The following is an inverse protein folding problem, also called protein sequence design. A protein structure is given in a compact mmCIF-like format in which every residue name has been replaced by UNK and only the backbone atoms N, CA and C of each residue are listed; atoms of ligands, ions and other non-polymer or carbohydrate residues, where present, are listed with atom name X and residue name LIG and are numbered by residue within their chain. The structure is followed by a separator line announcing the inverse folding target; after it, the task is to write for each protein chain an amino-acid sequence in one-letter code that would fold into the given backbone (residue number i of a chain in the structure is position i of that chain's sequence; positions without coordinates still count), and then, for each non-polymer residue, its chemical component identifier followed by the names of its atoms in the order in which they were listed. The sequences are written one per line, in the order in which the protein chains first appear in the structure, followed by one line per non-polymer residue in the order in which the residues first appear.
data_IF_264362949609
#
_entry.id   IF_264362949609
#
_cell.length_a   1.000
_cell.length_b   1.000
_cell.length_c   1.000
_cell.angle_alpha   90.00
_cell.angle_beta   90.00
_cell.angle_gamma   90.00
#
_symmetry.space_group_name_H-M   'P 1'
#
loop_
_entity.id
_entity.type
_entity.pdbx_description
1 polymer ?
#
# COMPACT_ATOMS: atom_id res chain seq x y z
N UNK A 1 -21.62 -41.41 -52.03
CA UNK A 1 -21.61 -41.34 -50.89
C UNK A 1 -20.98 -40.34 -50.11
N UNK A 2 -20.89 -39.09 -49.44
CA UNK A 2 -19.90 -38.37 -48.94
C UNK A 2 -20.31 -37.83 -47.55
N UNK A 3 -19.85 -39.09 -46.81
CA UNK A 3 -20.31 -38.39 -45.24
C UNK A 3 -18.99 -36.83 -44.76
N UNK A 4 -20.32 -36.38 -44.59
CA UNK A 4 -20.26 -35.22 -43.92
C UNK A 4 -19.60 -35.38 -42.21
N UNK A 5 -18.56 -35.31 -41.54
CA UNK A 5 -18.02 -35.34 -40.53
C UNK A 5 -18.56 -33.75 -39.78
N UNK A 6 -19.30 -33.57 -39.16
CA UNK A 6 -19.40 -32.36 -38.17
C UNK A 6 -18.63 -32.31 -37.21
N UNK A 7 -17.55 -31.44 -37.27
CA UNK A 7 -17.09 -31.47 -36.07
C UNK A 7 -17.24 -30.25 -34.61
N UNK A 8 -18.03 -30.85 -33.97
CA UNK A 8 -18.17 -30.49 -33.09
C UNK A 8 -17.75 -29.55 -31.94
N UNK A 9 -17.52 -28.78 -32.10
CA UNK A 9 -16.14 -27.82 -31.09
C UNK A 9 -16.77 -27.30 -30.24
N UNK A 10 -16.38 -27.97 -29.25
CA UNK A 10 -16.76 -27.51 -27.61
C UNK A 10 -15.91 -26.65 -27.24
N UNK A 11 -16.18 -25.65 -27.22
CA UNK A 11 -15.90 -24.11 -26.62
C UNK A 11 -15.74 -24.53 -25.07
N UNK A 12 -15.28 -24.89 -24.28
CA UNK A 12 -14.56 -25.35 -22.66
C UNK A 12 -14.83 -23.79 -22.32
N UNK A 13 -15.65 -23.09 -22.06
CA UNK A 13 -15.39 -21.75 -21.01
C UNK A 13 -15.04 -22.23 -19.79
N UNK A 14 -13.99 -22.33 -19.20
CA UNK A 14 -13.24 -21.69 -18.16
C UNK A 14 -13.84 -20.65 -17.60
N UNK A 15 -15.05 -20.79 -16.90
CA UNK A 15 -15.47 -20.02 -16.29
C UNK A 15 -14.64 -19.55 -15.10
N UNK A 16 -13.99 -18.68 -15.14
CA UNK A 16 -13.20 -17.80 -13.91
C UNK A 16 -14.52 -17.85 -12.59
N UNK A 17 -14.29 -18.57 -11.57
CA UNK A 17 -15.28 -18.54 -10.68
C UNK A 17 -15.62 -17.00 -10.20
N UNK A 18 -16.28 -16.76 -9.62
CA UNK A 18 -16.77 -15.55 -8.85
C UNK A 18 -15.69 -14.65 -8.62
N UNK A 19 -15.43 -13.62 -9.28
CA UNK A 19 -15.06 -12.58 -8.93
C UNK A 19 -15.07 -12.64 -6.95
N UNK A 20 -14.35 -12.72 -6.08
CA UNK A 20 -14.40 -12.43 -4.57
C UNK A 20 -15.03 -10.48 -4.99
N UNK A 21 -16.40 -10.37 -5.38
CA UNK A 21 -16.90 -9.06 -4.98
C UNK A 21 -16.34 -8.40 -3.75
N UNK A 22 -15.25 -7.47 -3.48
CA UNK A 22 -14.65 -7.16 -2.26
C UNK A 22 -15.90 -6.81 -1.91
N UNK A 23 -16.28 -7.03 -0.01
CA UNK A 23 -17.19 -6.58 0.59
C UNK A 23 -17.52 -5.34 0.82
N UNK A 24 -17.26 -4.03 -0.02
CA UNK A 24 -17.23 -3.29 -0.05
C UNK A 24 -19.26 -2.49 -0.67
N UNK A 25 -19.72 -2.39 0.18
CA UNK A 25 -21.26 -1.73 -0.39
C UNK A 25 -20.81 -0.86 -1.50
N UNK A 26 -20.57 -0.81 -2.90
CA UNK A 26 -20.61 0.37 -3.58
C UNK A 26 -21.30 2.07 -3.06
N UNK A 27 -22.64 1.35 -2.91
CA UNK A 27 -23.59 2.35 -2.73
C UNK A 27 -23.05 3.37 -1.25
N UNK A 28 -22.54 2.65 -0.07
CA UNK A 28 -22.31 3.36 1.30
C UNK A 28 -21.09 4.00 1.06
N UNK A 29 -21.38 5.75 1.42
CA UNK A 29 -20.26 6.43 1.14
C UNK A 29 -19.05 6.20 2.56
N UNK A 30 -17.95 6.57 1.94
CA UNK A 30 -17.01 6.77 2.37
C UNK A 30 -16.61 7.59 4.02
N UNK A 31 -16.72 6.93 5.06
CA UNK A 31 -17.12 8.15 5.95
C UNK A 31 -15.32 8.32 6.47
N UNK A 32 -15.40 9.87 6.91
CA UNK A 32 -14.37 10.44 7.27
C UNK A 32 -14.57 10.84 8.74
N UNK A 33 -13.78 10.69 9.34
CA UNK A 33 -14.23 11.22 11.15
C UNK A 33 -14.07 12.62 10.94
N UNK A 34 -14.47 13.27 11.65
CA UNK A 34 -14.23 14.43 12.02
C UNK A 34 -12.47 14.86 12.42
N UNK A 35 -11.89 15.67 12.29
CA UNK A 35 -10.68 16.27 12.96
C UNK A 35 -10.34 16.18 14.25
N UNK A 36 -11.39 16.55 14.90
CA UNK A 36 -11.75 17.10 16.15
C UNK A 36 -11.52 15.96 16.99
N UNK A 37 -10.65 16.15 18.21
CA UNK A 37 -9.97 15.32 19.11
C UNK A 37 -11.44 14.07 20.30
N UNK A 38 -13.02 15.13 20.21
CA UNK A 38 -13.73 14.55 20.93
C UNK A 38 -14.96 13.72 19.69
N UNK A 39 -14.43 13.82 18.32
CA UNK A 39 -14.93 12.88 17.84
C UNK A 39 -14.75 11.58 18.13
N UNK A 40 -15.97 10.25 17.96
CA UNK A 40 -15.54 9.04 18.12
C UNK A 40 -16.14 8.64 17.04
N UNK A 41 -15.21 7.85 16.48
CA UNK A 41 -14.95 6.95 15.35
C UNK A 41 -15.99 6.02 15.01
N UNK A 42 -17.10 6.63 14.01
CA UNK A 42 -17.87 5.32 13.81
C UNK A 42 -17.70 3.82 13.69
N UNK A 43 -18.68 3.41 13.72
CA UNK A 43 -18.02 1.55 14.02
C UNK A 43 -19.35 0.77 12.72
N UNK A 44 -18.99 -0.19 12.80
CA UNK A 44 -19.73 -1.25 12.12
C UNK A 44 -19.75 -2.88 12.73
N UNK A 45 -20.71 -3.13 12.34
CA UNK A 45 -20.84 -4.44 13.27
C UNK A 45 -20.47 -5.45 12.30
N UNK A 46 -19.74 -6.95 12.29
CA UNK A 46 -19.38 -8.17 11.42
C UNK A 46 -20.99 -8.69 11.06
N UNK A 47 -21.53 -8.35 11.95
CA UNK A 47 -23.01 -8.63 11.47
C UNK A 47 -23.75 -8.44 10.06
N UNK A 48 -23.94 -6.66 10.16
CA UNK A 48 -24.11 -5.81 9.33
C UNK A 48 -23.10 -6.22 7.77
N UNK A 49 -22.30 -6.62 8.30
CA UNK A 49 -21.40 -6.96 6.85
C UNK A 49 -21.40 -8.57 6.72
N UNK A 50 -22.10 -9.13 6.80
CA UNK A 50 -22.47 -11.01 7.05
C UNK A 50 -21.24 -11.60 7.02
N UNK A 51 -20.24 -11.09 7.83
CA UNK A 51 -19.52 -12.10 7.90
C UNK A 51 -18.86 -12.97 8.65
N UNK A 52 -18.76 -14.07 8.52
CA UNK A 52 -18.29 -15.23 9.33
C UNK A 52 -18.08 -14.73 10.66
N UNK A 53 -18.42 -14.91 11.68
CA UNK A 53 -18.42 -14.30 13.22
C UNK A 53 -17.26 -14.87 13.44
N UNK A 54 -18.02 -16.62 13.84
CA UNK A 54 -16.86 -17.91 14.32
C UNK A 54 -15.62 -17.70 13.47
N UNK A 55 -15.10 -17.25 12.66
CA UNK A 55 -13.65 -16.88 12.30
C UNK A 55 -12.57 -15.80 12.93
N UNK A 56 -13.88 -15.33 13.84
CA UNK A 56 -13.33 -14.14 14.41
C UNK A 56 -11.99 -14.43 15.54
N UNK A 57 -12.49 -15.64 16.32
CA UNK A 57 -11.81 -15.75 17.46
C UNK A 57 -10.50 -16.76 16.97
N UNK A 58 -10.89 -17.62 16.04
CA UNK A 58 -9.49 -18.52 15.89
C UNK A 58 -8.15 -17.24 14.78
N UNK A 59 -9.00 -15.88 14.40
CA UNK A 59 -8.36 -14.99 13.64
C UNK A 59 -7.30 -13.97 15.32
N UNK A 60 -8.47 -13.78 15.93
CA UNK A 60 -7.49 -12.92 16.88
C UNK A 60 -6.28 -14.13 17.55
N UNK A 61 -6.92 -15.32 17.84
CA UNK A 61 -5.33 -16.49 18.34
C UNK A 61 -4.71 -16.49 17.59
N UNK A 62 -4.61 -16.62 16.37
CA UNK A 62 -3.64 -16.66 15.36
C UNK A 62 -2.57 -15.23 15.45
N UNK A 63 -2.99 -13.88 15.62
CA UNK A 63 -2.60 -12.48 15.81
C UNK A 63 -2.08 -12.68 16.82
N UNK A 64 -2.83 -12.90 17.72
CA UNK A 64 -1.84 -13.37 19.57
C UNK A 64 -0.43 -14.25 18.98
N UNK A 65 -0.66 -15.30 18.67
CA UNK A 65 0.45 -16.48 18.77
C UNK A 65 1.75 -15.26 17.77
N UNK A 66 1.16 -14.45 16.89
CA UNK A 66 2.17 -13.92 15.69
C UNK A 66 2.64 -12.63 16.52
N UNK A 67 2.63 -12.59 17.80
CA UNK A 67 2.92 -11.27 18.73
C UNK A 67 2.47 -10.03 18.10
N UNK A 68 1.28 -9.87 17.55
CA UNK A 68 0.86 -8.91 16.74
C UNK A 68 0.16 -7.72 18.16
N UNK A 69 0.40 -6.61 17.83
CA UNK A 69 -0.03 -5.86 19.12
C UNK A 69 -1.03 -4.35 18.57
N UNK A 70 -1.57 -4.71 17.91
CA UNK A 70 -2.98 -3.96 17.11
C UNK A 70 -2.96 -4.64 15.78
N UNK A 71 -4.42 -4.96 15.45
CA UNK A 71 -4.92 -5.30 14.46
C UNK A 71 -6.16 -4.23 14.32
N UNK A 72 -6.55 -3.87 12.72
CA UNK A 72 -7.89 -2.88 12.89
C UNK A 72 -8.19 -3.47 11.18
N UNK A 73 -9.35 -4.01 11.53
CA UNK A 73 -10.36 -3.30 9.85
C UNK A 73 -11.15 -2.44 9.69
N UNK A 74 -11.27 -1.47 9.12
CA UNK A 74 -12.04 -0.97 8.17
C UNK A 74 -12.93 -0.73 7.01
N UNK A 75 -14.26 -0.75 6.89
CA UNK A 75 -14.87 -0.69 6.10
C UNK A 75 -15.89 0.60 5.79
N UNK A 76 -15.29 1.16 4.77
CA UNK A 76 -15.79 2.57 4.21
C UNK A 76 -15.70 3.34 4.74
N UNK A 77 -14.44 3.47 5.75
CA UNK A 77 -14.27 4.26 6.92
C UNK A 77 -14.32 3.70 7.95
N UNK A 78 -15.38 3.20 8.34
CA UNK A 78 -15.98 2.91 9.91
C UNK A 78 -15.46 1.38 10.33
N UNK A 79 -14.93 1.26 11.77
CA UNK A 79 -14.38 0.89 12.64
C UNK A 79 -15.59 -0.62 12.39
N UNK A 80 -15.02 -1.86 11.96
CA UNK A 80 -15.33 -3.11 12.21
C UNK A 80 -14.87 -3.97 13.14
N UNK A 81 -13.30 -4.13 13.30
CA UNK A 81 -12.51 -4.45 14.55
C UNK A 81 -11.72 -3.31 14.77
N UNK A 82 -11.32 -3.66 16.18
CA UNK A 82 -9.96 -3.00 16.67
C UNK A 82 -9.93 -3.81 17.87
N UNK A 83 -8.16 -4.69 17.65
CA UNK A 83 -8.02 -5.20 18.83
C UNK A 83 -6.37 -4.80 19.17
N UNK A 84 -5.96 -4.91 20.57
CA UNK A 84 -4.78 -4.79 20.97
C UNK A 84 -4.06 -6.09 21.54
N UNK A 85 -3.31 -6.47 21.91
CA UNK A 85 -2.48 -8.03 22.26
C UNK A 85 -1.48 -7.26 23.24
N UNK A 86 -1.04 -7.90 24.08
CA UNK A 86 0.00 -8.26 24.75
C UNK A 86 0.54 -6.77 26.00
N UNK A 87 -0.88 -6.32 26.43
CA UNK A 87 -0.98 -4.86 26.96
C UNK A 87 -1.13 -4.08 26.12
N UNK A 88 -0.70 -3.81 25.16
CA UNK A 88 -1.06 -2.92 23.71
C UNK A 88 -2.32 -2.13 23.82
N UNK A 89 -2.52 -1.40 23.99
CA UNK A 89 -3.49 0.16 24.30
C UNK A 89 -3.60 0.63 22.95
N UNK A 90 -4.68 1.32 22.24
CA UNK A 90 -4.44 2.66 21.37
C UNK A 90 -3.84 3.75 21.99
N UNK A 91 -3.01 4.19 22.87
CA UNK A 91 -2.43 4.69 23.33
C UNK A 91 -0.94 4.51 23.46
N UNK A 92 -0.31 3.55 23.43
CA UNK A 92 0.67 2.47 22.84
C UNK A 92 1.26 2.94 22.25
N UNK A 93 2.85 3.44 22.65
CA UNK A 93 3.59 3.98 21.44
C UNK A 93 3.89 2.39 20.96
N UNK A 94 4.11 2.43 19.38
CA UNK A 94 4.85 1.42 18.43
C UNK A 94 5.81 2.12 17.21
N UNK A 95 6.72 1.37 16.80
CA UNK A 95 7.83 1.63 16.09
C UNK A 95 6.88 1.21 14.70
N UNK A 96 7.09 2.22 13.94
CA UNK A 96 6.43 2.06 12.23
C UNK A 96 6.94 1.33 11.44
N UNK A 97 8.34 1.66 11.20
CA UNK A 97 9.34 1.20 10.19
C UNK A 97 8.73 1.68 8.95
N UNK A 98 9.13 1.04 8.32
CA UNK A 98 8.22 1.48 6.91
C UNK A 98 7.06 1.53 6.92
N UNK A 99 6.37 1.43 6.93
CA UNK A 99 4.68 1.50 7.55
C UNK A 99 4.58 3.20 7.35
N UNK A 100 5.70 4.21 7.66
CA UNK A 100 5.85 5.79 8.13
C UNK A 100 5.81 6.12 6.79
N UNK A 101 6.46 5.37 5.71
CA UNK A 101 6.65 5.75 4.17
C UNK A 101 5.18 6.25 3.66
N UNK A 102 3.78 5.41 4.53
CA UNK A 102 2.62 5.86 3.63
C UNK A 102 2.07 7.55 3.95
N UNK A 103 2.78 7.90 5.49
CA UNK A 103 2.21 9.03 5.81
C UNK A 103 3.29 9.79 4.74
N UNK A 104 4.71 10.20 4.39
CA UNK A 104 5.90 10.33 3.57
C UNK A 104 4.90 10.79 2.70
N UNK A 105 4.25 9.47 1.69
CA UNK A 105 3.66 9.29 0.41
C UNK A 105 2.25 10.27 0.34
N UNK A 106 1.53 10.15 1.43
CA UNK A 106 -0.06 11.20 1.75
C UNK A 106 0.63 12.46 1.39
N UNK A 107 1.98 12.99 2.16
CA UNK A 107 2.31 14.74 2.70
C UNK A 107 3.04 15.02 1.08
N UNK A 108 3.41 13.97 0.36
CA UNK A 108 3.94 13.73 -1.16
C UNK A 108 2.77 14.62 -2.08
N UNK A 109 1.69 13.78 -1.46
CA UNK A 109 0.07 13.94 -2.33
C UNK A 109 -0.30 15.03 -2.45
N UNK A 110 -0.32 15.69 -0.94
CA UNK A 110 -1.05 17.04 -0.95
C UNK A 110 -0.07 18.31 -1.68
N UNK A 111 1.45 18.07 -1.45
CA UNK A 111 2.26 18.81 -1.57
C UNK A 111 2.21 18.64 -3.57
N UNK A 112 1.86 17.81 -4.16
CA UNK A 112 1.64 17.63 -5.38
C UNK A 112 -0.17 18.18 -5.64
N UNK A 113 -0.86 18.04 -4.76
CA UNK A 113 -2.02 18.60 -4.87
C UNK A 113 -2.41 20.66 -5.20
N UNK A 114 -1.69 20.61 -3.92
CA UNK A 114 -0.87 21.98 -3.83
C UNK A 114 0.37 22.92 -4.84
N UNK A 115 0.67 22.20 -6.02
CA UNK A 115 1.24 22.34 -7.23
C UNK A 115 2.60 22.84 -6.56
N UNK A 116 3.05 22.66 -5.44
CA UNK A 116 4.51 22.88 -5.46
C UNK A 116 5.05 21.86 -5.64
N UNK A 117 4.92 20.61 -5.68
CA UNK A 117 5.83 19.63 -6.66
C UNK A 117 4.62 18.80 -7.81
N UNK A 118 5.76 17.75 -8.75
CA UNK A 118 5.09 17.11 -9.43
C UNK A 118 5.64 15.82 -9.47
N UNK A 119 5.22 14.77 -9.12
CA UNK A 119 5.82 13.34 -8.72
C UNK A 119 6.38 12.68 -10.30
N UNK A 120 6.28 13.17 -11.54
CA UNK A 120 6.92 12.62 -12.67
C UNK A 120 8.52 13.39 -12.70
N UNK A 121 8.51 14.77 -12.04
CA UNK A 121 9.66 15.83 -11.95
C UNK A 121 10.73 14.65 -11.44
N UNK A 122 12.11 15.56 -12.25
CA UNK A 122 13.22 14.42 -11.69
C UNK A 122 13.36 15.17 -10.74
N UNK A 123 13.53 14.15 -9.58
CA UNK A 123 14.62 15.03 -8.28
C UNK A 123 15.28 16.10 -8.11
N UNK A 124 16.38 16.10 -9.25
CA UNK A 124 17.43 17.19 -9.42
C UNK A 124 16.83 18.42 -9.82
N UNK A 125 15.82 18.62 -10.28
CA UNK A 125 14.24 20.02 -10.08
C UNK A 125 14.30 20.51 -9.24
N UNK A 126 14.43 19.43 -7.30
CA UNK A 126 14.51 20.18 -5.74
C UNK A 126 15.49 19.86 -5.57
N UNK A 127 16.29 19.23 -5.68
CA UNK A 127 17.81 19.21 -4.95
C UNK A 127 18.85 19.36 -5.51
N UNK A 128 18.68 19.75 -6.73
CA UNK A 128 20.09 20.04 -7.34
C UNK A 128 20.26 18.84 -7.89
N UNK A 129 21.68 19.03 -8.75
CA UNK A 129 22.15 18.13 -9.34
C UNK A 129 23.39 17.60 -7.93
N UNK A 130 23.76 16.59 -8.21
CA UNK A 130 24.93 15.47 -7.46
C UNK A 130 24.41 15.22 -5.60
N UNK A 131 23.23 15.30 -5.97
CA UNK A 131 22.47 14.34 -4.60
C UNK A 131 22.71 12.74 -4.25
N UNK A 132 23.27 12.40 -5.66
CA UNK A 132 23.75 10.91 -5.57
C UNK A 132 25.35 10.60 -5.66
N UNK A 133 25.72 9.56 -5.43
CA UNK A 133 26.88 9.07 -5.87
C UNK A 133 26.81 8.76 -7.56
N UNK A 134 25.46 8.40 -8.24
CA UNK A 134 25.54 8.18 -9.21
C UNK A 134 25.73 8.57 -10.54
N UNK A 135 26.21 8.06 -11.42
CA UNK A 135 26.32 9.21 -13.00
C UNK A 135 25.39 9.97 -12.88
N UNK A 136 25.62 11.54 -13.21
CA UNK A 136 24.73 12.56 -13.52
C UNK A 136 23.47 12.17 -14.45
N UNK A 137 24.24 11.73 -15.62
CA UNK A 137 23.18 11.23 -16.85
C UNK A 137 22.32 10.11 -16.65
N UNK A 138 22.49 9.15 -15.00
CA UNK A 138 21.38 8.02 -14.38
C UNK A 138 20.46 8.77 -13.28
N UNK A 139 21.13 9.59 -12.75
CA UNK A 139 20.92 10.93 -11.31
C UNK A 139 19.39 11.30 -11.96
N UNK A 140 19.55 12.29 -12.86
CA UNK A 140 18.75 12.89 -13.86
C UNK A 140 17.93 11.86 -14.73
N UNK A 141 17.65 10.24 -14.23
CA UNK A 141 16.97 9.72 -14.99
C UNK A 141 15.42 9.57 -14.01
N UNK A 142 16.08 9.77 -12.51
CA UNK A 142 15.33 9.21 -10.99
C UNK A 142 14.53 10.78 -10.77
N UNK A 143 12.84 10.43 -10.76
CA UNK A 143 11.85 10.85 -10.71
C UNK A 143 11.66 10.73 -9.54
N UNK A 144 10.58 11.54 -8.22
CA UNK A 144 9.59 11.64 -7.35
C UNK A 144 8.99 10.36 -7.49
N UNK A 145 8.36 10.39 -8.49
CA UNK A 145 7.59 8.96 -8.61
C UNK A 145 8.39 7.52 -8.31
N UNK A 146 10.15 8.10 -9.01
CA UNK A 146 10.38 6.34 -8.92
C UNK A 146 10.98 5.87 -7.32
N UNK A 147 11.43 7.33 -6.79
CA UNK A 147 11.49 7.45 -5.08
C UNK A 147 10.46 6.73 -4.24
N UNK A 148 9.07 7.22 -4.91
CA UNK A 148 7.56 6.77 -4.48
C UNK A 148 7.73 5.10 -4.02
N UNK A 149 7.94 4.46 -5.31
CA UNK A 149 7.33 3.48 -5.83
C UNK A 149 8.91 2.89 -5.87
N UNK A 150 9.82 2.56 -4.90
CA UNK A 150 10.85 2.20 -4.50
C UNK A 150 11.46 2.09 -5.87
N UNK A 151 11.90 2.28 -7.22
CA UNK A 151 12.01 2.23 -8.46
C UNK A 151 13.05 3.13 -9.28
N UNK A 152 14.13 3.54 -7.51
CA UNK A 152 15.12 4.86 -8.31
C UNK A 152 16.22 4.16 -9.02
N UNK A 153 16.86 2.81 -8.74
CA UNK A 153 17.65 2.11 -9.58
C UNK A 153 18.73 2.63 -8.59
N UNK A 154 18.89 2.74 -7.52
CA UNK A 154 20.05 3.14 -6.46
C UNK A 154 20.03 2.06 -5.69
N UNK A 155 21.22 2.18 -5.16
CA UNK A 155 21.46 0.95 -3.98
C UNK A 155 21.25 0.95 -2.65
N UNK A 156 20.34 0.58 -1.83
CA UNK A 156 19.95 0.48 -0.66
C UNK A 156 20.03 -0.43 0.07
N UNK A 157 21.34 -0.99 -0.23
CA UNK A 157 22.28 -2.27 0.71
C UNK A 157 23.17 -1.51 1.73
N UNK A 158 23.28 -0.65 1.16
CA UNK A 158 24.09 0.64 2.62
C UNK A 158 23.79 0.43 3.85
N UNK A 159 22.51 0.20 4.32
CA UNK A 159 21.81 0.68 5.33
C UNK A 159 21.00 2.18 5.52
N UNK A 160 20.46 2.37 6.59
CA UNK A 160 19.62 3.41 6.83
C UNK A 160 20.47 4.53 7.10
N UNK A 161 21.77 4.61 7.20
CA UNK A 161 22.52 5.59 8.12
C UNK A 161 23.13 6.17 6.85
N UNK A 162 23.39 5.79 6.02
CA UNK A 162 24.25 6.48 4.35
C UNK A 162 23.31 7.45 3.98
N UNK A 163 24.30 8.70 3.60
CA UNK A 163 23.63 9.55 3.36
C UNK A 163 23.36 9.65 1.51
N UNK A 164 22.54 10.04 0.76
CA UNK A 164 21.64 10.19 -0.44
C UNK A 164 23.09 9.82 -0.92
N UNK A 165 23.66 10.98 -0.90
CA UNK A 165 25.75 11.58 -1.49
C UNK A 165 26.06 10.39 -1.87
N UNK A 166 26.03 9.19 -0.93
CA UNK A 166 27.13 7.67 -0.78
C UNK A 166 25.96 6.56 -1.56
N UNK A 167 24.58 6.67 -2.21
CA UNK A 167 23.73 5.91 -2.81
C UNK A 167 24.82 5.45 -4.49
N UNK A 168 25.02 4.72 -4.44
CA UNK A 168 25.17 4.27 -5.71
C UNK A 168 24.24 3.33 -6.88
N UNK A 169 24.43 3.91 -7.90
CA UNK A 169 23.60 3.14 -9.16
C UNK A 169 23.53 1.68 -9.18
N UNK A 170 22.96 0.77 -9.24
CA UNK A 170 22.97 -0.17 -9.59
C UNK A 170 21.83 -0.82 -10.88
N UNK A 171 20.70 0.19 -11.19
CA UNK A 171 19.69 -0.49 -12.56
C UNK A 171 19.29 1.07 -13.32
N UNK A 172 18.72 0.55 -14.17
CA UNK A 172 18.07 1.84 -14.69
C UNK A 172 17.01 2.30 -13.66
N UNK A 173 16.28 3.13 -13.65
CA UNK A 173 15.41 3.97 -12.96
C UNK A 173 14.02 3.85 -13.52
N UNK A 174 12.93 3.12 -13.09
CA UNK A 174 11.67 2.76 -13.29
C UNK A 174 11.81 1.11 -14.31
N UNK A 175 12.78 0.29 -13.99
CA UNK A 175 13.33 -0.99 -14.23
C UNK A 175 12.85 -1.92 -13.09
N UNK A 176 12.60 -3.02 -13.56
CA UNK A 176 12.48 -4.14 -12.25
C UNK A 176 12.66 -4.55 -11.47
N UNK A 177 14.44 -3.99 -11.73
CA UNK A 177 15.93 -4.48 -11.08
C UNK A 177 16.50 -3.16 -10.19
N UNK A 178 15.36 -2.01 -10.02
CA UNK A 178 15.68 -0.84 -9.28
C UNK A 178 15.19 -0.82 -7.89
N UNK A 179 15.20 -2.56 -7.45
CA UNK A 179 14.84 -2.73 -6.32
C UNK A 179 15.26 -3.50 -5.76
#
# INVERSE_FOLDING_TARGET
MKKIFTILSICLFYSCGPELECCVNPQEPMYFPSTDESTIWQTKSIQELGWNQNAVQPLLDYLQLKNSKSFMILVNGKIVMENYFDGHTQNSLWYWASAGKTLTASVVGIAQQDGLINTNNKVSNYLGSGWTSAPLAKENLITLKHLLTMTSGLDDTLGDEVSPSNLHYIADAGSRWAY
#
